data_IF_516511144575
#
_entry.id   IF_516511144575
#
_cell.length_a   1.000
_cell.length_b   1.000
_cell.length_c   1.000
_cell.angle_alpha   90.00
_cell.angle_beta   90.00
_cell.angle_gamma   90.00
#
_symmetry.space_group_name_H-M   'P 1'
#
loop_
_entity.id
_entity.type
_entity.pdbx_description
1 polymer ?
#
# COMPACT_ATOMS: atom_id res chain seq x y z
N UNK A 1 -3.72 26.21 0.63
CA UNK A 1 -3.61 24.87 -0.04
C UNK A 1 -2.20 24.34 0.45
N UNK A 2 -1.86 23.57 0.92
CA UNK A 2 -0.45 22.86 1.59
C UNK A 2 -0.19 22.07 0.78
N UNK A 3 1.16 22.13 -0.18
CA UNK A 3 1.75 21.15 -0.89
C UNK A 3 2.92 20.19 -0.14
N UNK A 4 3.23 19.17 0.00
CA UNK A 4 3.78 18.06 0.84
C UNK A 4 5.06 17.71 -0.25
N UNK A 5 6.27 17.46 -0.39
CA UNK A 5 6.82 16.65 -1.26
C UNK A 5 7.97 16.23 -0.58
N UNK A 6 8.33 14.79 -1.26
CA UNK A 6 9.83 14.24 0.34
C UNK A 6 10.89 15.23 0.48
N UNK A 7 11.16 16.40 0.07
CA UNK A 7 12.29 17.41 -0.14
C UNK A 7 11.66 18.91 -0.30
N UNK A 8 12.43 19.52 0.28
CA UNK A 8 12.98 21.09 0.01
C UNK A 8 12.53 21.83 -1.13
N UNK A 9 13.47 21.10 -2.15
CA UNK A 9 13.34 21.09 -3.19
C UNK A 9 12.27 20.86 -4.14
N UNK A 10 11.84 19.52 -4.07
CA UNK A 10 10.99 19.20 -4.85
C UNK A 10 9.55 19.99 -4.48
N UNK A 11 9.87 20.41 -3.24
CA UNK A 11 8.03 20.97 -2.55
C UNK A 11 8.23 22.42 -3.03
N UNK A 12 9.33 22.90 -3.50
CA UNK A 12 9.35 23.89 -4.25
C UNK A 12 8.99 24.02 -5.89
N UNK A 13 9.69 23.06 -6.38
CA UNK A 13 9.35 22.73 -7.44
C UNK A 13 7.99 22.40 -7.70
N UNK A 14 6.88 21.64 -6.72
CA UNK A 14 5.78 21.79 -7.24
C UNK A 14 5.29 23.46 -7.44
N UNK A 15 5.36 24.03 -6.17
CA UNK A 15 4.91 25.42 -6.44
C UNK A 15 5.67 26.32 -7.98
N UNK A 16 6.48 26.00 -8.33
CA UNK A 16 6.82 26.17 -9.72
C UNK A 16 6.13 26.36 -10.44
N UNK A 17 5.38 24.77 -10.78
CA UNK A 17 4.87 24.36 -11.54
C UNK A 17 3.14 25.30 -11.40
N UNK A 18 2.69 25.44 -10.04
CA UNK A 18 1.59 26.78 -10.00
C UNK A 18 2.05 27.54 -10.11
N UNK A 19 3.20 28.41 -10.17
CA UNK A 19 3.35 29.56 -10.72
C UNK A 19 3.92 29.43 -12.40
N UNK A 20 3.71 28.45 -12.83
CA UNK A 20 4.34 28.76 -14.84
C UNK A 20 2.72 28.21 -14.97
N UNK A 21 1.59 27.40 -13.82
CA UNK A 21 0.12 27.16 -14.55
C UNK A 21 -0.62 28.66 -14.40
N UNK A 22 -0.30 29.18 -13.71
CA UNK A 22 -1.05 30.77 -13.47
C UNK A 22 -0.59 32.11 -14.65
N UNK A 23 1.05 31.13 -15.07
CA UNK A 23 1.20 32.60 -16.01
C UNK A 23 0.82 32.08 -17.11
N UNK A 24 0.33 30.71 -17.69
CA UNK A 24 -0.35 30.12 -18.89
C UNK A 24 -1.72 31.13 -19.07
N UNK A 25 -2.13 30.86 -17.69
CA UNK A 25 -4.02 31.23 -18.07
C UNK A 25 -4.17 32.59 -18.41
N UNK A 26 -5.29 32.92 -18.90
CA UNK A 26 -5.67 34.05 -19.82
C UNK A 26 -5.85 35.16 -19.24
N UNK A 27 -5.96 36.44 -19.65
CA UNK A 27 -5.55 37.48 -18.82
C UNK A 27 -6.88 37.59 -17.85
N UNK A 28 -7.88 37.13 -18.24
CA UNK A 28 -9.21 37.58 -17.19
C UNK A 28 -9.44 36.37 -16.12
N UNK A 29 -8.12 35.49 -16.28
CA UNK A 29 -8.46 34.15 -15.32
C UNK A 29 -7.05 34.46 -14.32
N UNK A 30 -6.05 35.64 -14.72
CA UNK A 30 -5.31 35.95 -14.19
C UNK A 30 -4.93 36.80 -13.12
N UNK A 31 -5.09 36.72 -11.51
CA UNK A 31 -5.25 36.96 -10.98
C UNK A 31 -3.77 37.37 -10.11
N UNK A 32 -4.08 39.05 -9.74
CA UNK A 32 -2.83 39.63 -8.92
C UNK A 32 -2.07 38.78 -8.06
N UNK A 33 -1.01 38.45 -8.48
CA UNK A 33 0.03 37.38 -7.33
C UNK A 33 0.47 38.92 -5.85
N UNK A 34 0.09 37.94 -4.59
CA UNK A 34 0.96 39.06 -3.54
C UNK A 34 2.41 38.75 -3.04
N UNK A 35 2.49 38.20 -2.12
CA UNK A 35 4.31 37.43 -1.70
C UNK A 35 4.19 36.19 -2.90
N UNK A 36 5.35 36.68 -3.26
CA UNK A 36 5.67 34.97 -4.53
C UNK A 36 7.31 34.74 -3.94
N UNK A 37 7.41 34.06 -2.88
CA UNK A 37 8.74 33.12 -2.39
C UNK A 37 8.71 31.77 -2.91
N UNK A 38 9.61 31.13 -2.36
CA UNK A 38 10.12 29.56 -3.01
C UNK A 38 8.90 28.53 -2.25
N UNK A 39 8.79 28.84 -1.30
CA UNK A 39 7.35 27.60 -0.61
C UNK A 39 6.86 28.64 -0.29
N UNK A 40 6.36 29.75 -0.58
CA UNK A 40 4.96 30.38 -0.52
C UNK A 40 4.55 31.08 -1.86
N UNK A 41 3.42 31.04 -2.30
CA UNK A 41 2.47 32.07 -3.25
C UNK A 41 1.21 32.28 -2.60
N UNK A 42 1.06 33.71 -2.68
CA UNK A 42 -0.30 34.07 -2.19
C UNK A 42 -1.03 34.76 -3.21
N UNK A 43 -2.32 35.03 -3.10
CA UNK A 43 -3.42 35.91 -3.62
C UNK A 43 -4.42 36.70 -2.95
N UNK A 44 -3.71 37.74 -2.57
CA UNK A 44 -4.58 38.81 -1.83
C UNK A 44 -5.86 39.03 -2.38
N UNK A 45 -6.20 39.43 -3.59
CA UNK A 45 -7.47 39.19 -3.44
C UNK A 45 -8.57 38.24 -3.44
N UNK A 46 -8.14 37.14 -2.84
CA UNK A 46 -9.26 36.29 -2.51
C UNK A 46 -8.52 35.40 -0.85
N UNK A 47 -7.98 35.96 -0.73
CA UNK A 47 -7.21 35.83 1.14
C UNK A 47 -6.63 34.47 0.98
N UNK A 48 -6.13 34.35 -0.53
CA UNK A 48 -5.60 32.54 -0.62
C UNK A 48 -4.53 32.58 -0.76
N UNK A 49 -3.51 31.50 -0.59
CA UNK A 49 -2.31 30.87 0.35
C UNK A 49 -2.00 29.45 -0.52
N UNK A 50 -1.10 29.48 -1.32
CA UNK A 50 -0.24 28.23 -1.20
C UNK A 50 1.11 27.91 -0.52
N UNK A 51 1.50 27.05 -0.02
CA UNK A 51 2.28 26.47 0.70
C UNK A 51 3.02 25.34 0.49
N UNK A 52 4.44 25.58 0.16
CA UNK A 52 4.99 24.31 0.14
C UNK A 52 6.10 23.92 1.53
N UNK A 53 6.26 22.60 1.71
CA UNK A 53 6.10 21.71 2.85
C UNK A 53 7.06 20.71 2.39
N UNK A 54 8.45 20.44 2.86
CA UNK A 54 9.07 19.40 2.67
C UNK A 54 8.50 18.39 3.99
N UNK A 55 8.80 16.84 3.83
CA UNK A 55 8.35 15.94 4.48
C UNK A 55 9.38 15.90 6.00
N UNK A 56 9.40 16.96 6.79
CA UNK A 56 9.80 17.00 8.30
C UNK A 56 8.59 15.86 9.39
N UNK A 57 9.45 15.95 10.04
CA UNK A 57 8.79 15.42 11.76
C UNK A 57 7.33 16.08 11.69
N UNK A 58 7.66 17.86 11.59
CA UNK A 58 6.87 18.31 11.98
C UNK A 58 6.14 18.99 10.67
N UNK A 59 6.08 18.22 9.77
CA UNK A 59 5.30 19.27 8.78
C UNK A 59 4.03 18.57 8.78
N UNK A 60 3.21 19.56 8.62
CA UNK A 60 1.61 19.64 8.99
C UNK A 60 1.30 20.74 10.06
N UNK A 61 2.23 20.37 11.42
CA UNK A 61 2.38 21.08 12.98
C UNK A 61 1.63 22.06 12.42
N UNK A 62 0.67 22.82 13.32
CA UNK A 62 0.24 24.37 13.53
C UNK A 62 -0.65 24.82 11.92
N UNK A 63 -1.27 23.68 10.73
CA UNK A 63 -1.53 24.00 9.62
C UNK A 63 -3.14 23.91 9.72
N UNK A 64 -3.92 23.97 10.89
CA UNK A 64 -5.16 23.21 11.02
C UNK A 64 -6.47 24.33 10.32
N UNK A 65 -5.95 25.41 9.29
CA UNK A 65 -6.61 26.11 8.59
C UNK A 65 -6.55 25.68 7.14
N UNK A 66 -5.77 24.73 6.64
CA UNK A 66 -5.29 24.19 5.36
C UNK A 66 -7.06 23.57 4.55
N UNK A 67 -7.24 24.52 3.94
CA UNK A 67 -8.66 23.77 3.10
C UNK A 67 -8.42 22.65 2.25
N UNK A 68 -7.29 22.44 1.41
CA UNK A 68 -6.54 21.25 0.41
C UNK A 68 -4.95 20.86 1.07
N UNK A 69 -5.00 19.56 0.88
CA UNK A 69 -3.18 19.35 1.12
C UNK A 69 -3.42 18.40 0.24
N UNK A 70 -2.24 18.38 -0.37
CA UNK A 70 -1.41 17.50 -1.52
C UNK A 70 0.11 17.15 -1.27
N UNK A 71 -0.18 15.65 -1.02
CA UNK A 71 0.64 15.10 -0.82
C UNK A 71 1.55 14.43 -2.47
N UNK A 72 2.67 15.08 -2.71
CA UNK A 72 3.39 14.28 -3.93
C UNK A 72 4.54 13.67 -3.80
N UNK A 73 4.72 12.65 -4.00
CA UNK A 73 5.95 11.49 -4.13
C UNK A 73 5.74 10.87 -2.76
N UNK A 74 4.37 10.34 -2.16
CA UNK A 74 4.08 10.11 -1.13
C UNK A 74 4.88 8.62 -0.62
N UNK A 75 4.90 8.11 -1.12
CA UNK A 75 5.95 6.44 -1.58
C UNK A 75 7.29 6.60 -0.63
N UNK A 76 7.60 7.70 -1.10
CA UNK A 76 9.34 8.20 -0.99
C UNK A 76 9.41 9.58 0.24
N UNK A 77 8.21 9.38 1.04
CA UNK A 77 8.46 10.17 2.49
C UNK A 77 8.94 9.32 3.84
N UNK A 78 9.81 10.32 4.67
CA UNK A 78 10.32 9.41 5.08
C UNK A 78 9.31 9.67 6.46
N UNK A 79 8.84 10.41 6.65
CA UNK A 79 7.79 10.76 8.08
C UNK A 79 6.42 10.76 7.70
N UNK A 80 5.67 9.92 6.87
CA UNK A 80 4.79 9.62 5.80
C UNK A 80 3.62 8.97 6.94
N UNK A 81 3.21 8.28 7.76
CA UNK A 81 2.57 8.19 8.75
C UNK A 81 2.39 9.13 9.75
N UNK A 82 3.20 9.70 10.13
CA UNK A 82 3.46 11.01 11.07
C UNK A 82 2.82 12.55 10.74
N UNK A 83 3.23 12.81 9.42
CA UNK A 83 2.45 13.80 8.48
C UNK A 83 1.09 13.69 8.32
N UNK A 84 0.97 12.07 7.63
CA UNK A 84 -0.41 12.09 7.35
C UNK A 84 -1.80 12.06 8.87
N UNK A 85 -1.06 11.69 10.06
CA UNK A 85 -1.76 12.01 10.64
C UNK A 85 -2.03 13.20 11.40
N UNK A 86 -1.08 13.85 11.34
CA UNK A 86 -1.16 15.72 12.11
C UNK A 86 -2.11 16.92 10.75
N UNK A 87 -2.31 16.01 9.52
CA UNK A 87 -2.65 16.76 8.18
C UNK A 87 -4.36 16.04 8.46
N UNK A 88 -4.35 14.87 8.74
CA UNK A 88 -6.15 13.76 9.44
C UNK A 88 -7.12 15.21 9.55
N UNK A 89 -6.92 15.76 10.72
CA UNK A 89 -7.59 16.43 11.47
C UNK A 89 -8.72 17.98 10.96
N UNK A 90 -7.89 18.52 9.99
CA UNK A 90 -7.52 19.77 9.16
C UNK A 90 -9.07 19.29 8.53
N UNK A 91 -8.04 18.20 7.92
CA UNK A 91 -9.35 17.97 6.46
C UNK A 91 -10.50 16.97 6.99
N UNK A 92 -10.75 16.53 8.17
CA UNK A 92 -11.77 16.01 8.56
C UNK A 92 -12.87 16.97 8.74
N UNK A 93 -12.14 18.38 8.89
CA UNK A 93 -13.19 19.05 9.12
C UNK A 93 -13.87 20.14 7.98
N UNK A 94 -13.13 19.50 6.97
CA UNK A 94 -14.35 19.63 5.45
C UNK A 94 -13.48 20.01 4.63
N UNK A 95 -12.18 19.91 4.23
CA UNK A 95 -10.82 19.94 3.77
C UNK A 95 -11.21 18.68 2.48
N UNK A 96 -9.91 19.03 1.53
CA UNK A 96 -9.56 18.03 0.82
C UNK A 96 -8.27 17.37 0.64
N UNK A 97 -8.14 16.13 0.89
CA UNK A 97 -6.62 15.71 0.65
C UNK A 97 -6.47 14.58 -0.57
N UNK A 98 -5.38 15.38 -1.38
CA UNK A 98 -4.78 14.48 -2.58
C UNK A 98 -3.45 13.88 -1.98
N UNK A 99 -3.73 12.67 -2.62
CA UNK A 99 -2.09 11.87 -2.24
C UNK A 99 -1.95 11.38 -3.69
N UNK A 100 -0.43 11.58 -4.06
CA UNK A 100 -0.19 10.95 -5.22
C UNK A 100 1.22 9.99 -5.01
N UNK A 101 1.54 9.27 -5.50
CA UNK A 101 2.99 8.79 -5.65
C UNK A 101 2.69 7.45 -6.88
N UNK A 102 4.15 7.28 -7.43
CA UNK A 102 4.71 6.06 -7.74
C UNK A 102 5.18 4.93 -6.68
N UNK A 103 4.34 3.80 -7.01
CA UNK A 103 4.46 2.42 -5.96
C UNK A 103 5.84 2.22 -6.12
N UNK A 104 6.66 2.10 -4.66
CA UNK A 104 7.90 1.75 -4.88
C UNK A 104 7.75 0.03 -4.49
N UNK A 105 7.88 -0.83 -5.72
CA UNK A 105 7.75 -2.70 -5.60
C UNK A 105 8.73 -2.84 -4.41
N UNK A 106 9.81 -2.52 -4.14
CA UNK A 106 10.75 -2.93 -3.03
C UNK A 106 10.34 -2.31 -1.85
N UNK A 107 9.65 -1.71 -1.41
CA UNK A 107 9.00 -1.67 0.00
C UNK A 107 7.33 -2.16 -0.10
N UNK A 108 6.67 -3.23 0.72
CA UNK A 108 5.81 -4.04 0.30
C UNK A 108 4.67 -3.33 0.93
N UNK A 109 5.22 -2.60 2.29
CA UNK A 109 4.00 -2.03 3.46
C UNK A 109 4.31 -0.44 4.20
N UNK A 110 3.79 0.32 2.90
CA UNK A 110 4.06 1.27 2.62
C UNK A 110 2.56 2.38 2.75
N UNK A 111 2.17 3.21 3.78
CA UNK A 111 1.51 4.06 4.33
C UNK A 111 0.37 4.34 2.98
N UNK A 112 1.05 4.66 1.74
CA UNK A 112 0.48 5.08 0.43
C UNK A 112 -0.41 3.11 0.02
N UNK A 113 0.15 2.53 -0.20
CA UNK A 113 -0.13 0.93 -0.73
C UNK A 113 -1.28 0.70 0.42
N UNK A 114 -1.24 0.84 1.66
CA UNK A 114 -2.38 0.54 2.77
C UNK A 114 -3.57 1.35 2.35
N UNK A 115 -3.37 2.14 2.20
CA UNK A 115 -4.56 3.54 2.13
C UNK A 115 -5.08 3.53 0.62
N UNK A 116 -4.33 3.33 -0.49
CA UNK A 116 -4.81 2.57 -1.23
C UNK A 116 -5.66 1.77 -1.65
N UNK A 117 -5.05 0.31 -1.00
CA UNK A 117 -5.95 -0.84 -0.87
C UNK A 117 -7.23 -0.64 -0.20
N UNK A 118 -7.09 -0.10 1.05
CA UNK A 118 -8.09 0.43 1.95
C UNK A 118 -9.10 1.42 0.89
N UNK A 119 -8.72 2.24 -0.07
CA UNK A 119 -9.88 3.02 -0.95
C UNK A 119 -10.58 1.93 -1.84
N UNK A 120 -9.59 1.00 -2.22
CA UNK A 120 -10.32 0.40 -3.52
C UNK A 120 -11.72 -1.19 -2.32
N UNK A 121 -11.07 -1.40 -1.59
CA UNK A 121 -12.72 -2.24 -0.80
C UNK A 121 -13.15 -1.35 -0.25
N UNK A 122 -13.26 -0.08 0.10
CA UNK A 122 -14.37 0.88 0.04
C UNK A 122 -14.05 0.73 1.88
N UNK A 123 -12.87 0.81 2.26
CA UNK A 123 -12.76 0.74 3.65
C UNK A 123 -12.50 2.28 4.25
N UNK A 124 -11.84 3.29 3.35
CA UNK A 124 -11.79 4.49 3.66
C UNK A 124 -12.32 5.68 2.55
N UNK A 125 -12.32 6.84 3.65
CA UNK A 125 -13.14 7.45 2.47
C UNK A 125 -12.07 8.53 0.85
N UNK A 126 -11.36 7.42 0.14
CA UNK A 126 -10.81 8.22 -0.63
C UNK A 126 -10.86 7.71 -1.58
N UNK A 127 -10.93 8.19 -2.91
CA UNK A 127 -11.58 7.53 -4.58
C UNK A 127 -9.83 6.92 -5.28
N UNK A 128 -9.90 6.06 -5.44
CA UNK A 128 -8.42 5.53 -5.71
C UNK A 128 -8.38 5.76 -7.41
N UNK A 129 -7.83 6.20 -8.34
CA UNK A 129 -7.38 6.83 -9.32
C UNK A 129 -5.83 6.15 -9.93
N UNK A 130 -6.14 5.00 -10.86
CA UNK A 130 -4.54 4.46 -11.58
C UNK A 130 -4.25 5.25 -13.08
N UNK A 131 -3.40 5.48 -13.03
CA UNK A 131 -2.84 6.28 -14.10
C UNK A 131 -1.78 5.36 -15.08
N UNK A 132 -2.41 4.57 -16.03
CA UNK A 132 -1.09 3.57 -16.59
C UNK A 132 -0.26 4.32 -16.86
N UNK A 133 0.72 3.84 -17.92
CA UNK A 133 1.80 4.60 -19.00
C UNK A 133 1.13 4.75 -20.38
N UNK A 134 0.26 4.15 -20.59
CA UNK A 134 -0.88 4.72 -21.96
C UNK A 134 -1.62 5.58 -21.50
N UNK A 135 -1.71 6.24 -20.78
CA UNK A 135 -2.83 7.09 -20.78
C UNK A 135 -2.34 8.88 -21.91
N UNK A 136 -0.87 8.74 -21.61
CA UNK A 136 -0.39 9.49 -22.67
C UNK A 136 -0.60 9.12 -24.19
N UNK A 137 -1.13 9.61 -24.95
CA UNK A 137 -1.40 8.94 -26.42
C UNK A 137 -0.25 8.79 -27.40
N UNK A 138 0.97 9.05 -27.30
CA UNK A 138 1.71 9.23 -27.36
C UNK A 138 2.74 7.86 -26.77
N UNK A 139 2.12 7.12 -26.03
CA UNK A 139 3.05 6.31 -25.17
C UNK A 139 1.90 4.65 -25.77
N UNK A 140 2.58 4.08 -27.36
CA UNK A 140 1.75 3.04 -27.67
C UNK A 140 2.81 1.71 -27.21
N UNK A 141 2.36 0.81 -27.53
CA UNK A 141 2.78 -0.75 -27.00
C UNK A 141 4.02 -0.55 -28.26
N UNK A 142 4.73 -0.20 -29.08
CA UNK A 142 5.90 0.55 -30.10
C UNK A 142 6.55 0.61 -29.36
N UNK A 143 6.17 2.36 -28.62
CA UNK A 143 6.91 2.90 -27.85
C UNK A 143 7.17 2.38 -26.49
N UNK A 144 6.44 1.73 -25.78
CA UNK A 144 6.71 0.39 -24.47
C UNK A 144 7.90 -0.03 -25.20
N UNK A 145 7.69 -0.92 -26.35
CA UNK A 145 8.87 -2.26 -26.87
C UNK A 145 10.21 -1.54 -26.87
N UNK A 146 10.16 0.08 -27.63
CA UNK A 146 11.22 0.79 -27.91
C UNK A 146 12.38 0.96 -26.72
N UNK A 147 11.29 1.42 -25.27
CA UNK A 147 11.87 1.73 -24.37
C UNK A 147 13.00 0.81 -23.67
N UNK A 148 14.31 1.18 -23.95
CA UNK A 148 15.52 0.38 -23.76
C UNK A 148 16.08 0.79 -22.21
N UNK A 149 15.45 -0.47 -21.60
CA UNK A 149 15.16 -0.56 -19.78
C UNK A 149 15.19 -1.75 -19.61
N UNK A 150 16.23 -1.96 -18.19
CA UNK A 150 16.23 -3.13 -17.40
C UNK A 150 14.36 -3.84 -17.25
N UNK A 151 14.11 -4.66 -17.62
CA UNK A 151 12.86 -5.60 -17.25
C UNK A 151 12.37 -4.60 -15.84
N UNK A 152 12.77 -5.07 -15.11
CA UNK A 152 12.37 -4.21 -13.67
C UNK A 152 12.52 -3.27 -13.66
N UNK A 153 13.23 -2.37 -14.29
CA UNK A 153 13.22 -0.67 -14.51
C UNK A 153 11.97 -0.04 -15.18
N UNK A 154 11.75 -0.85 -16.32
CA UNK A 154 10.67 -0.57 -17.10
C UNK A 154 9.29 -1.20 -16.54
N UNK A 155 8.74 -2.13 -15.68
CA UNK A 155 8.31 -2.57 -14.76
C UNK A 155 8.06 -1.65 -14.03
N UNK A 156 8.47 -1.15 -12.86
CA UNK A 156 8.27 -0.19 -12.00
C UNK A 156 8.25 1.49 -12.25
N UNK A 157 8.48 1.73 -13.57
CA UNK A 157 8.16 3.02 -14.13
C UNK A 157 7.33 3.51 -15.12
N UNK A 158 6.61 2.09 -15.72
CA UNK A 158 5.97 1.94 -16.40
C UNK A 158 4.19 0.82 -16.44
N UNK A 159 4.09 0.91 -15.38
CA UNK A 159 3.36 -0.05 -15.17
C UNK A 159 1.79 0.13 -15.94
N UNK A 160 1.33 -1.21 -16.65
CA UNK A 160 0.10 -1.18 -17.44
C UNK A 160 -1.14 -1.32 -16.63
N UNK A 161 -1.08 -1.96 -15.45
CA UNK A 161 -2.16 -1.87 -14.54
C UNK A 161 -2.20 -1.94 -13.05
N UNK A 162 -3.11 -1.96 -12.05
CA UNK A 162 -3.02 -1.62 -10.92
C UNK A 162 -2.10 -2.74 -10.12
N UNK A 163 -2.41 -3.85 -10.99
CA UNK A 163 -2.20 -5.09 -10.51
C UNK A 163 -0.58 -5.04 -10.40
N UNK A 164 0.02 -5.02 -11.63
CA UNK A 164 1.47 -4.94 -12.55
C UNK A 164 2.09 -3.44 -10.95
N UNK A 165 1.40 -2.72 -10.72
CA UNK A 165 2.28 -1.40 -9.97
C UNK A 165 2.58 -1.51 -8.44
N UNK A 166 1.65 -3.00 -8.05
CA UNK A 166 1.19 -3.20 -6.54
C UNK A 166 1.82 -4.36 -6.09
N UNK A 167 2.17 -5.08 -7.33
CA UNK A 167 3.25 -6.29 -7.08
C UNK A 167 4.53 -6.60 -7.16
N UNK A 168 4.85 -7.12 -6.00
CA UNK A 168 6.43 -7.69 -5.78
C UNK A 168 7.21 -7.58 -7.18
N UNK A 169 8.35 -7.07 -7.84
CA UNK A 169 8.94 -7.28 -9.28
C UNK A 169 9.11 -8.45 -9.24
N UNK A 170 9.16 -9.19 -10.33
CA UNK A 170 9.38 -10.62 -10.96
C UNK A 170 10.25 -10.91 -10.58
N UNK A 171 11.36 -10.38 -10.64
CA UNK A 171 12.80 -11.12 -10.61
C UNK A 171 13.39 -10.94 -9.22
N UNK A 172 12.54 -10.58 -8.04
CA UNK A 172 12.76 -10.33 -6.99
C UNK A 172 11.83 -12.10 -5.98
N UNK A 173 10.80 -12.14 -6.88
CA UNK A 173 10.06 -12.97 -6.41
C UNK A 173 10.54 -14.34 -6.26
N UNK A 174 10.85 -15.08 -5.21
CA UNK A 174 11.48 -16.44 -5.10
C UNK A 174 10.18 -17.49 -5.85
N UNK A 175 8.87 -17.16 -5.66
CA UNK A 175 8.27 -18.10 -6.28
C UNK A 175 7.56 -17.31 -7.80
N UNK A 176 7.18 -18.40 -8.56
CA UNK A 176 6.84 -17.94 -9.82
C UNK A 176 5.67 -17.60 -9.88
N UNK A 177 4.48 -16.43 -9.94
CA UNK A 177 3.74 -15.46 -9.60
C UNK A 177 2.50 -16.08 -10.34
N UNK A 178 2.59 -16.80 -11.48
CA UNK A 178 1.87 -17.42 -12.92
C UNK A 178 1.59 -18.59 -11.77
N UNK A 179 2.16 -19.55 -11.41
CA UNK A 179 1.56 -20.59 -10.53
C UNK A 179 1.20 -20.41 -9.17
N UNK A 180 1.50 -19.12 -8.72
CA UNK A 180 0.62 -18.90 -7.48
C UNK A 180 -0.95 -18.78 -7.99
N UNK A 181 -0.72 -18.03 -9.25
CA UNK A 181 -2.15 -17.20 -9.54
C UNK A 181 -2.63 -18.66 -10.50
N UNK A 182 -2.09 -19.61 -10.65
CA UNK A 182 -2.91 -21.27 -11.14
C UNK A 182 -3.11 -21.89 -9.45
N UNK A 183 -2.59 -21.65 -8.62
CA UNK A 183 -2.73 -22.43 -7.34
C UNK A 183 -4.33 -21.77 -6.80
N UNK A 184 -4.70 -20.23 -7.17
CA UNK A 184 -5.58 -19.79 -6.30
C UNK A 184 -7.26 -20.81 -6.88
N UNK A 185 -7.21 -21.34 -8.16
CA UNK A 185 -8.24 -22.56 -8.74
C UNK A 185 -7.73 -23.48 -7.45
N UNK A 186 -6.94 -23.96 -6.76
CA UNK A 186 -7.34 -25.11 -5.58
C UNK A 186 -7.86 -24.41 -4.44
N UNK A 187 -7.82 -23.05 -3.90
CA UNK A 187 -8.25 -22.76 -2.78
C UNK A 187 -9.62 -23.44 -2.56
N UNK A 188 -9.54 -23.93 -1.20
CA UNK A 188 -10.50 -24.77 -0.50
C UNK A 188 -11.08 -23.59 0.68
N UNK A 189 -12.35 -23.50 0.88
CA UNK A 189 -13.00 -23.05 1.84
C UNK A 189 -12.60 -23.52 3.13
N UNK A 190 -12.35 -23.43 4.31
CA UNK A 190 -11.96 -23.97 5.59
C UNK A 190 -13.56 -24.42 6.08
N UNK A 191 -13.53 -26.56 6.37
CA UNK A 191 -14.43 -27.00 7.05
C UNK A 191 -15.15 -26.21 8.49
N UNK A 192 -16.10 -26.27 8.71
CA UNK A 192 -16.73 -25.94 10.36
C UNK A 192 -15.86 -27.41 11.05
N UNK A 193 -15.13 -27.48 11.92
CA UNK A 193 -14.31 -27.74 13.37
C UNK A 193 -14.41 -26.72 14.66
N UNK A 194 -14.62 -28.15 15.68
CA UNK A 194 -14.79 -27.73 16.88
C UNK A 194 -13.17 -27.02 17.39
N UNK A 195 -11.79 -26.78 16.47
CA UNK A 195 -10.54 -26.44 16.82
C UNK A 195 -11.02 -25.10 16.43
N UNK A 196 -11.52 -24.84 15.33
CA UNK A 196 -11.65 -23.42 14.62
C UNK A 196 -12.56 -22.57 15.45
N UNK A 197 -13.59 -23.12 16.15
CA UNK A 197 -14.27 -22.77 17.03
C UNK A 197 -13.47 -22.15 18.81
N UNK A 198 -13.11 -23.15 19.09
CA UNK A 198 -12.21 -22.83 20.57
C UNK A 198 -11.28 -22.32 20.35
N UNK A 199 -10.56 -22.17 18.92
CA UNK A 199 -9.65 -20.89 18.65
C UNK A 199 -9.60 -19.94 18.26
N UNK A 200 -11.19 -19.79 18.03
CA UNK A 200 -11.74 -18.29 17.43
C UNK A 200 -11.06 -17.74 15.55
N UNK A 201 -11.19 -19.09 14.78
CA UNK A 201 -11.14 -19.24 13.50
C UNK A 201 -9.39 -18.87 13.67
N UNK A 202 -8.68 -19.03 14.57
CA UNK A 202 -7.05 -18.76 13.83
C UNK A 202 -6.93 -20.36 13.50
N UNK A 203 -7.54 -21.23 13.79
CA UNK A 203 -6.88 -22.52 13.23
C UNK A 203 -8.25 -22.95 12.26
N UNK A 204 -7.85 -23.09 11.04
CA UNK A 204 -8.49 -23.55 9.91
C UNK A 204 -8.40 -24.76 9.00
N UNK A 205 -9.39 -25.90 8.99
CA UNK A 205 -9.41 -27.64 8.61
C UNK A 205 -9.67 -26.88 7.39
N UNK A 206 -8.57 -27.72 6.86
CA UNK A 206 -9.49 -27.89 5.07
C UNK A 206 -9.79 -29.31 4.97
N UNK A 207 -9.15 -30.28 5.36
CA UNK A 207 -9.43 -32.01 5.29
C UNK A 207 -9.24 -32.52 6.77
N UNK A 208 -10.28 -33.44 6.66
CA UNK A 208 -10.14 -34.21 7.46
C UNK A 208 -9.10 -35.62 7.80
N UNK A 209 -8.09 -35.70 9.00
CA UNK A 209 -6.96 -37.14 8.90
C UNK A 209 -7.72 -38.75 8.42
N UNK A 210 -6.99 -38.77 7.32
CA UNK A 210 -7.33 -40.31 6.16
C UNK A 210 -7.02 -41.18 7.03
N UNK A 211 -7.08 -42.41 7.53
CA UNK A 211 -6.57 -43.68 7.78
C UNK A 211 -5.45 -44.09 6.85
N UNK A 212 -4.42 -44.63 7.15
CA UNK A 212 -3.73 -44.87 6.56
C UNK A 212 -2.64 -43.55 5.50
N UNK A 213 -3.12 -42.95 5.93
CA UNK A 213 -2.35 -41.31 5.06
C UNK A 213 -1.28 -40.96 6.56
N UNK A 214 -0.08 -40.65 6.15
CA UNK A 214 1.02 -39.53 6.68
C UNK A 214 0.82 -38.06 6.52
N UNK A 215 0.98 -37.63 7.58
CA UNK A 215 1.05 -36.29 7.75
C UNK A 215 1.98 -35.36 8.41
N UNK A 216 3.03 -34.26 8.02
CA UNK A 216 4.05 -33.79 8.55
C UNK A 216 3.66 -32.09 9.06
N UNK A 217 3.53 -31.89 10.20
CA UNK A 217 3.33 -30.62 11.11
C UNK A 217 4.55 -30.16 11.11
N UNK A 218 4.79 -28.39 10.90
CA UNK A 218 5.38 -27.37 11.25
C UNK A 218 4.80 -26.37 11.59
N UNK A 219 5.40 -25.78 12.52
CA UNK A 219 4.90 -24.52 13.25
C UNK A 219 6.49 -23.82 13.51
N UNK A 220 6.46 -22.85 13.22
CA UNK A 220 7.09 -21.20 13.38
C UNK A 220 6.23 -20.62 14.41
N UNK A 221 6.74 -20.92 15.79
CA UNK A 221 5.61 -20.25 16.98
C UNK A 221 6.10 -18.58 16.96
N UNK A 222 7.01 -17.61 16.38
CA UNK A 222 7.07 -16.33 16.28
C UNK A 222 7.38 -15.82 17.47
N UNK A 223 7.28 -14.51 17.98
CA UNK A 223 7.21 -13.93 19.58
C UNK A 223 5.79 -13.85 20.08
N UNK A 224 4.86 -13.73 18.74
CA UNK A 224 3.49 -13.25 19.16
C UNK A 224 3.30 -12.13 19.42
N UNK A 225 3.96 -10.68 19.06
CA UNK A 225 4.42 -9.54 19.68
C UNK A 225 3.95 -9.18 17.84
N UNK A 226 4.95 -8.97 17.51
CA UNK A 226 5.58 -8.12 16.09
C UNK A 226 5.04 -9.05 14.99
N UNK A 227 5.51 -10.21 14.84
CA UNK A 227 4.95 -10.95 13.77
C UNK A 227 4.05 -12.27 13.85
N UNK A 228 3.35 -12.38 13.00
CA UNK A 228 2.56 -13.66 13.38
C UNK A 228 2.47 -15.36 13.69
N UNK A 229 2.10 -16.23 14.32
CA UNK A 229 3.06 -17.52 14.35
C UNK A 229 2.42 -18.04 13.18
N UNK A 230 2.84 -19.61 12.42
CA UNK A 230 2.59 -20.13 11.07
C UNK A 230 2.63 -21.75 11.84
N UNK A 231 1.53 -22.02 11.74
CA UNK A 231 1.57 -23.61 11.72
C UNK A 231 0.70 -24.50 10.76
N UNK A 232 1.33 -25.41 9.67
CA UNK A 232 0.96 -26.26 8.47
C UNK A 232 0.88 -27.56 8.76
N UNK A 233 0.06 -28.24 8.33
CA UNK A 233 -0.20 -29.36 8.24
C UNK A 233 -0.07 -29.85 6.81
N UNK A 234 0.57 -30.87 6.60
CA UNK A 234 0.34 -31.09 5.57
C UNK A 234 0.34 -32.58 5.02
N UNK A 235 -0.14 -33.63 3.81
CA UNK A 235 -0.77 -34.29 3.66
C UNK A 235 1.08 -35.06 3.00
N UNK A 236 2.02 -35.94 3.66
CA UNK A 236 3.42 -36.14 3.28
C UNK A 236 3.24 -36.85 2.07
N UNK A 237 2.48 -37.37 1.48
CA UNK A 237 2.52 -37.84 0.00
C UNK A 237 2.10 -36.82 -1.12
N UNK A 238 1.23 -36.26 -0.91
CA UNK A 238 0.75 -35.23 -1.81
C UNK A 238 1.05 -33.37 -1.61
N UNK A 239 1.50 -33.32 -0.46
CA UNK A 239 2.01 -32.15 -0.21
C UNK A 239 0.82 -31.26 -0.03
N UNK A 240 -0.45 -31.58 0.08
CA UNK A 240 -1.39 -30.87 -0.05
C UNK A 240 -1.55 -30.54 1.12
N UNK A 241 -1.95 -28.74 1.42
CA UNK A 241 -2.21 -28.43 2.98
C UNK A 241 -3.33 -28.69 3.53
N UNK A 242 -3.85 -29.32 4.82
CA UNK A 242 -4.52 -30.09 5.09
C UNK A 242 -5.38 -29.07 6.25
N UNK A 243 -4.71 -28.54 6.64
CA UNK A 243 -5.15 -27.68 8.03
C UNK A 243 -3.90 -26.48 8.34
N UNK A 244 -4.04 -25.53 8.87
CA UNK A 244 -3.25 -24.68 9.70
C UNK A 244 -3.87 -24.27 10.39
N UNK A 245 -2.79 -23.15 11.14
CA UNK A 245 -3.04 -22.21 12.18
C UNK A 245 -2.39 -20.85 12.10
N UNK A 246 -2.54 -19.40 12.15
CA UNK A 246 -1.98 -18.09 11.63
C UNK A 246 -2.92 -17.26 12.10
N UNK A 247 -2.08 -16.25 13.06
CA UNK A 247 -1.72 -14.98 13.84
C UNK A 247 -1.73 -14.71 14.90
N UNK A 248 -1.58 -13.54 15.77
CA UNK A 248 -0.24 -13.02 17.16
C UNK A 248 -1.51 -13.03 17.87
N UNK A 249 -0.62 -14.55 18.75
CA UNK A 249 -0.83 -15.51 20.49
C UNK A 249 1.02 -15.63 20.52
N UNK A 250 0.77 -15.88 21.98
CA UNK A 250 2.12 -16.15 22.61
C UNK A 250 2.45 -17.37 21.97
N UNK A 251 3.85 -17.71 22.40
CA UNK A 251 4.23 -19.20 21.72
C UNK A 251 3.63 -20.21 22.51
N UNK A 252 2.89 -19.88 23.72
CA UNK A 252 2.73 -21.01 24.87
C UNK A 252 1.26 -21.33 24.64
N UNK A 253 0.73 -20.45 23.45
CA UNK A 253 -0.90 -20.76 22.96
C UNK A 253 -0.35 -21.54 21.68
N UNK A 254 0.36 -20.93 20.94
CA UNK A 254 0.77 -21.73 19.69
C UNK A 254 1.44 -23.01 19.81
N UNK A 255 2.12 -23.54 21.34
CA UNK A 255 2.09 -24.86 21.27
C UNK A 255 0.99 -25.77 21.90
N UNK A 256 0.00 -25.31 22.61
CA UNK A 256 -1.01 -25.75 22.48
C UNK A 256 -1.65 -26.55 21.32
N UNK A 257 -1.86 -25.64 20.17
CA UNK A 257 -2.63 -25.85 18.94
C UNK A 257 -1.83 -26.63 18.47
N UNK A 258 -0.03 -26.47 18.15
CA UNK A 258 0.54 -27.48 17.67
C UNK A 258 0.17 -28.94 18.23
N UNK A 259 0.23 -29.29 19.71
CA UNK A 259 -0.63 -30.38 20.09
C UNK A 259 -1.45 -31.03 20.03
N UNK A 260 -2.91 -30.27 19.76
CA UNK A 260 -4.47 -30.42 19.32
C UNK A 260 -3.91 -30.75 17.52
N UNK A 261 -3.19 -30.29 16.93
CA UNK A 261 -3.25 -30.91 15.89
C UNK A 261 -2.41 -31.44 15.38
N UNK A 262 -1.50 -31.94 16.34
CA UNK A 262 -0.45 -33.32 15.85
C UNK A 262 -1.28 -34.53 16.85
N UNK A 263 -2.19 -34.22 17.65
CA UNK A 263 -3.13 -35.21 18.06
C UNK A 263 -3.90 -35.68 17.03
N UNK A 264 -4.92 -34.73 16.44
CA UNK A 264 -5.26 -35.21 15.29
C UNK A 264 -5.34 -34.84 13.94
N UNK A 265 -3.54 -34.91 13.70
CA UNK A 265 -3.20 -35.60 11.87
C UNK A 265 -2.19 -36.54 12.56
N UNK A 266 -1.85 -36.34 13.68
CA UNK A 266 -0.22 -37.64 13.58
C UNK A 266 -0.64 -38.68 14.72
#
# INVERSE_FOLDING_TARGET
ILTLSKGELEAGESLDYSRFMHSQLPLFLRLPMGKNQESLLTFPSMHSKLRALPSTEDAGVGFGGATRVEMDEFEYHKYDRQNYAEILPPILAGGQLVIQSTADKFKMNTLFKELYIAAKHGDNNFYPIFFPYDVLPERTVEWYNSVNLPASQKECRFPRNEKEALETLKSRAFFDGDAIEAMYADVMTPLEHELSDKYKGLVRIYRLPQIGRRYCLFTDPSDGKDDPHASIVMDAKTGEQVAESHGKIPADQVAQIHDELAQLFI
#
